data_IF_419026998050
#
_entry.id   IF_419026998050
#
_cell.length_a   1.000
_cell.length_b   1.000
_cell.length_c   1.000
_cell.angle_alpha   90.00
_cell.angle_beta   90.00
_cell.angle_gamma   90.00
#
_symmetry.space_group_name_H-M   'P 1'
#
loop_
_entity.id
_entity.type
_entity.pdbx_description
1 polymer ?
#
# COMPACT_ATOMS: atom_id res chain seq x y z
N UNK A 1 11.40 -3.39 -11.33
CA UNK A 1 10.52 -2.76 -11.01
C UNK A 1 10.07 -1.79 -9.63
N UNK A 2 9.78 -1.04 -10.38
CA UNK A 2 9.72 0.16 -9.19
C UNK A 2 8.43 1.22 -9.67
N UNK A 3 7.65 0.63 -10.54
CA UNK A 3 5.85 1.22 -10.74
C UNK A 3 5.31 0.21 -10.21
N UNK A 4 4.07 1.16 -9.24
CA UNK A 4 3.29 0.16 -8.37
C UNK A 4 1.76 1.04 -8.61
N UNK A 5 0.58 0.54 -8.66
CA UNK A 5 -0.83 1.00 -8.43
C UNK A 5 -1.34 0.63 -7.05
N UNK A 6 -2.17 0.90 -6.70
CA UNK A 6 -3.27 0.80 -5.62
C UNK A 6 -4.49 0.77 -6.34
N UNK A 7 -5.40 -0.17 -6.30
CA UNK A 7 -6.91 -0.08 -6.39
C UNK A 7 -7.60 -0.40 -5.26
N UNK A 8 -7.97 0.36 -5.14
CA UNK A 8 -9.21 0.41 -3.95
C UNK A 8 -10.36 0.23 -4.02
N UNK A 9 -10.87 -0.77 -4.15
CA UNK A 9 -12.44 -0.86 -3.77
C UNK A 9 -13.28 -0.82 -2.88
N UNK A 10 -14.59 -0.11 -3.18
CA UNK A 10 -15.61 -0.07 -1.82
C UNK A 10 -16.44 -1.06 -2.44
N UNK A 11 -16.62 -1.89 -1.48
CA UNK A 11 -17.58 -3.49 -1.59
C UNK A 11 -18.88 -2.90 -0.76
N UNK A 12 -20.04 -3.85 -1.63
CA UNK A 12 -21.01 -4.17 -0.99
C UNK A 12 -21.04 -4.94 0.09
N UNK A 13 -21.54 -4.73 1.29
CA UNK A 13 -21.63 -5.91 2.89
C UNK A 13 -21.90 -6.94 2.70
N UNK A 14 -20.85 -7.77 2.84
CA UNK A 14 -21.27 -9.19 2.75
C UNK A 14 -20.61 -10.01 1.31
N UNK A 15 -20.35 -8.95 0.39
CA UNK A 15 -19.72 -9.83 -0.62
C UNK A 15 -17.94 -9.94 -0.97
N UNK A 16 -17.32 -9.58 0.48
CA UNK A 16 -15.77 -9.86 0.04
C UNK A 16 -15.35 -11.48 -0.63
N UNK A 17 -16.21 -12.72 -0.36
CA UNK A 17 -15.87 -13.71 -1.10
C UNK A 17 -15.73 -13.52 -2.27
N UNK A 18 -16.95 -12.75 -2.94
CA UNK A 18 -17.21 -13.29 -4.70
C UNK A 18 -16.29 -11.83 -5.23
N UNK A 19 -15.82 -11.24 -4.10
CA UNK A 19 -14.52 -10.02 -4.85
C UNK A 19 -13.16 -10.67 -4.44
N UNK A 20 -13.33 -11.45 -3.68
CA UNK A 20 -11.63 -11.86 -3.86
C UNK A 20 -11.48 -13.41 -4.90
N UNK A 21 -12.36 -13.78 -5.02
CA UNK A 21 -12.42 -14.82 -6.01
C UNK A 21 -12.57 -14.08 -8.03
N UNK A 22 -13.29 -13.23 -7.78
CA UNK A 22 -12.90 -12.37 -9.03
C UNK A 22 -11.36 -11.78 -9.25
N UNK A 23 -11.28 -11.31 -8.29
CA UNK A 23 -9.60 -10.62 -8.24
C UNK A 23 -8.85 -11.85 -8.29
N UNK A 24 -8.90 -12.44 -7.53
CA UNK A 24 -7.70 -14.16 -7.66
C UNK A 24 -7.81 -14.42 -8.99
N UNK A 25 -8.91 -14.37 -10.20
CA UNK A 25 -9.64 -15.15 -11.57
C UNK A 25 -8.96 -14.19 -12.40
N UNK A 26 -8.84 -12.35 -12.06
CA UNK A 26 -8.07 -11.64 -12.94
C UNK A 26 -6.84 -11.47 -12.30
N UNK A 27 -6.21 -11.57 -11.62
CA UNK A 27 -4.56 -11.51 -10.94
C UNK A 27 -3.76 -11.72 -12.59
N UNK A 28 -3.96 -12.60 -13.26
CA UNK A 28 -3.40 -12.74 -14.69
C UNK A 28 -3.29 -11.80 -16.00
N UNK A 29 -3.26 -10.93 -15.47
CA UNK A 29 -3.23 -9.50 -16.61
C UNK A 29 -1.93 -9.42 -17.04
N UNK A 30 -1.30 -8.99 -18.45
CA UNK A 30 -0.35 -9.15 -19.38
C UNK A 30 0.62 -7.54 -18.76
N UNK A 31 1.27 -7.49 -18.39
CA UNK A 31 2.02 -6.11 -17.99
C UNK A 31 1.98 -5.94 -16.49
N UNK A 32 1.45 -6.39 -15.72
CA UNK A 32 1.33 -6.02 -14.39
C UNK A 32 1.19 -7.35 -13.53
N UNK A 33 1.49 -7.44 -12.09
CA UNK A 33 2.06 -8.52 -11.25
C UNK A 33 1.47 -8.27 -10.02
N UNK A 34 0.44 -8.83 -9.75
CA UNK A 34 -0.54 -9.01 -8.61
C UNK A 34 0.41 -9.16 -7.48
N UNK A 35 0.64 -7.86 -6.40
CA UNK A 35 1.70 -8.67 -4.86
C UNK A 35 1.12 -8.61 -3.56
N UNK A 36 -0.37 -7.81 -3.59
CA UNK A 36 -1.23 -8.23 -2.49
C UNK A 36 -2.26 -7.87 -3.20
N UNK A 37 -3.27 -8.35 -1.91
CA UNK A 37 -5.08 -8.32 -1.90
C UNK A 37 -5.20 -7.99 -0.63
N UNK A 38 -6.09 -7.46 0.03
CA UNK A 38 -6.41 -7.10 1.16
C UNK A 38 -7.71 -6.38 1.70
N UNK A 39 -7.94 -6.26 2.32
CA UNK A 39 -9.27 -6.22 3.25
C UNK A 39 -9.19 -4.96 4.40
N UNK A 40 -10.09 -4.00 4.32
CA UNK A 40 -9.89 -3.19 5.53
C UNK A 40 -10.74 -3.87 6.80
N UNK A 41 -9.84 -3.78 7.82
CA UNK A 41 -10.35 -4.55 9.29
C UNK A 41 -10.32 -2.97 10.50
N UNK A 42 -9.69 -2.11 10.42
CA UNK A 42 -9.75 -1.08 11.48
C UNK A 42 -9.35 0.27 10.45
N UNK A 43 -10.33 1.26 10.51
CA UNK A 43 -10.47 2.57 9.55
C UNK A 43 -11.87 2.83 9.16
N UNK A 44 -11.40 2.96 7.60
CA UNK A 44 -12.46 2.89 6.82
C UNK A 44 -13.11 1.13 6.32
N UNK A 45 -14.15 0.74 6.62
CA UNK A 45 -14.68 -0.82 6.41
C UNK A 45 -15.22 -0.61 5.21
N UNK A 46 -15.44 -2.24 4.46
CA UNK A 46 -15.59 -2.01 3.24
C UNK A 46 -14.92 -2.16 2.01
N UNK A 47 -13.49 -1.94 2.11
CA UNK A 47 -12.39 -1.54 1.61
C UNK A 47 -11.95 -2.78 0.99
N UNK A 48 -11.50 -3.14 0.10
CA UNK A 48 -10.56 -4.12 -0.71
C UNK A 48 -9.50 -3.44 -1.39
N UNK A 49 -8.38 -3.65 -1.20
CA UNK A 49 -7.00 -2.83 -1.55
C UNK A 49 -6.23 -4.08 -2.01
N UNK A 50 -6.14 -3.74 -3.89
CA UNK A 50 -5.25 -4.56 -4.47
C UNK A 50 -3.95 -3.90 -5.08
N UNK A 51 -2.69 -4.16 -4.75
CA UNK A 51 -1.60 -3.34 -4.97
C UNK A 51 -1.06 -4.72 -6.31
N UNK A 52 -0.51 -4.10 -7.01
CA UNK A 52 0.34 -4.20 -8.48
C UNK A 52 1.26 -3.37 -9.06
N UNK A 53 2.76 -4.32 -9.56
CA UNK A 53 3.73 -3.86 -10.16
C UNK A 53 3.57 -3.84 -11.35
N UNK A 54 4.67 -2.88 -11.82
CA UNK A 54 4.54 -2.54 -13.27
C UNK A 54 5.48 -2.39 -14.07
N UNK A 55 6.11 -2.96 -15.32
CA UNK A 55 7.34 -2.80 -15.68
C UNK A 55 7.78 -1.32 -16.55
N UNK A 56 6.85 -0.85 -16.18
CA UNK A 56 7.25 0.47 -17.37
C UNK A 56 5.23 1.64 -17.10
N UNK A 57 6.08 2.38 -17.36
CA UNK A 57 5.12 3.67 -16.98
C UNK A 57 3.36 3.25 -18.24
N UNK A 58 4.22 2.89 -19.63
CA UNK A 58 3.03 2.50 -19.98
C UNK A 58 2.33 1.68 -20.19
N UNK A 59 2.86 0.26 -19.53
CA UNK A 59 1.71 -0.64 -18.71
C UNK A 59 1.52 -0.10 -17.60
N UNK A 60 1.72 0.81 -16.83
CA UNK A 60 0.57 1.28 -15.84
C UNK A 60 -0.28 1.83 -16.04
N UNK A 61 -0.10 3.12 -17.25
CA UNK A 61 -0.99 4.01 -17.69
C UNK A 61 -2.01 3.10 -18.91
N UNK A 62 -1.40 1.99 -19.46
CA UNK A 62 -2.25 1.03 -20.31
C UNK A 62 -3.44 0.51 -19.37
N UNK A 63 -3.33 -0.21 -18.30
CA UNK A 63 -4.46 -0.85 -17.61
C UNK A 63 -4.90 0.36 -16.54
N UNK A 64 -4.37 1.09 -16.21
CA UNK A 64 -5.09 2.30 -16.07
C UNK A 64 -6.75 2.63 -16.43
N UNK A 65 -6.27 2.77 -18.04
CA UNK A 65 -7.05 3.03 -19.16
C UNK A 65 -8.05 2.19 -19.04
N UNK A 66 -7.25 0.59 -18.97
CA UNK A 66 -8.14 -0.37 -19.39
C UNK A 66 -9.12 -0.14 -18.36
N UNK A 67 -9.13 -0.11 -17.24
CA UNK A 67 -9.84 -0.55 -15.69
C UNK A 67 -11.06 0.82 -16.03
N UNK A 68 -10.91 2.05 -16.21
CA UNK A 68 -11.50 2.84 -16.41
C UNK A 68 -12.45 3.22 -17.34
N UNK A 69 -11.91 2.51 -18.68
CA UNK A 69 -13.24 2.00 -19.73
C UNK A 69 -13.87 1.15 -19.42
N UNK A 70 -13.89 -0.18 -18.94
CA UNK A 70 -14.07 -1.33 -19.00
C UNK A 70 -15.56 -0.98 -18.00
N UNK A 71 -15.21 -0.44 -16.75
CA UNK A 71 -16.14 -0.18 -15.49
C UNK A 71 -16.48 -1.37 -15.00
N UNK A 72 -15.84 -2.24 -14.76
CA UNK A 72 -15.87 -4.08 -14.29
C UNK A 72 -14.00 -4.26 -13.52
N UNK A 73 -13.91 -3.12 -12.87
CA UNK A 73 -12.44 -3.58 -12.31
C UNK A 73 -12.76 -4.66 -11.48
N UNK A 74 -11.29 -5.61 -11.96
CA UNK A 74 -11.40 -7.16 -12.18
C UNK A 74 -12.29 -8.10 -11.73
N UNK A 75 -13.46 -7.62 -12.92
CA UNK A 75 -14.91 -8.68 -12.88
C UNK A 75 -15.68 -8.48 -11.77
N UNK A 76 -15.52 -7.22 -10.95
CA UNK A 76 -16.01 -6.99 -9.49
C UNK A 76 -17.42 -5.81 -9.86
N UNK A 77 -17.75 -5.42 -10.82
CA UNK A 77 -18.29 -4.57 -11.31
C UNK A 77 -19.57 -4.71 -10.66
N UNK A 78 -20.18 -5.68 -10.34
CA UNK A 78 -21.86 -5.95 -9.70
C UNK A 78 -21.46 -5.96 -7.82
N UNK A 79 -20.81 -5.81 -7.32
CA UNK A 79 -19.74 -5.74 -5.89
C UNK A 79 -19.49 -4.77 -5.50
N UNK A 80 -19.40 -3.55 -6.39
CA UNK A 80 -18.17 -2.70 -6.44
C UNK A 80 -19.77 -1.26 -6.52
N UNK A 81 -19.24 -0.03 -5.01
CA UNK A 81 -19.81 0.69 -5.70
C UNK A 81 -18.87 2.16 -5.60
N UNK A 82 -17.83 2.07 -5.51
CA UNK A 82 -16.44 2.90 -5.87
C UNK A 82 -15.50 2.44 -5.87
N UNK A 83 -14.49 2.94 -7.02
CA UNK A 83 -13.09 2.57 -6.80
C UNK A 83 -11.96 3.79 -7.24
N UNK A 84 -11.23 3.73 -6.09
CA UNK A 84 -9.67 4.40 -6.09
C UNK A 84 -8.43 4.03 -7.27
N UNK A 85 -7.82 5.23 -7.65
CA UNK A 85 -6.69 3.98 -8.32
C UNK A 85 -5.99 5.47 -8.30
N UNK A 86 -4.32 4.66 -7.80
CA UNK A 86 -3.92 5.47 -7.33
C UNK A 86 -1.85 4.62 -7.49
N UNK A 87 -1.64 5.93 -8.39
CA UNK A 87 0.09 5.35 -8.90
C UNK A 87 1.33 5.51 -8.19
N UNK A 88 2.28 5.06 -7.88
CA UNK A 88 3.34 5.31 -7.31
C UNK A 88 4.63 4.46 -8.02
N UNK A 89 6.06 5.20 -7.17
CA UNK A 89 7.03 4.91 -7.04
C UNK A 89 8.07 4.62 -6.24
N UNK A 90 8.71 3.54 -5.96
CA UNK A 90 9.16 3.33 -5.04
C UNK A 90 10.19 4.06 -4.37
N UNK A 91 10.16 4.44 -3.29
CA UNK A 91 11.22 5.28 -2.33
C UNK A 91 12.64 4.91 -3.27
N UNK A 92 13.98 5.39 -3.73
CA UNK A 92 14.72 4.96 -4.32
C UNK A 92 15.75 4.06 -4.20
N UNK A 93 15.63 4.09 -2.42
CA UNK A 93 16.79 3.09 -1.92
C UNK A 93 15.65 1.93 -1.40
N UNK A 94 14.78 1.99 -1.96
CA UNK A 94 13.98 0.34 -1.35
C UNK A 94 14.39 -0.43 -2.52
N UNK A 95 14.86 -2.25 -2.00
CA UNK A 95 14.49 -2.53 -3.52
C UNK A 95 12.64 -2.99 -3.48
N UNK A 96 12.58 -3.32 -4.61
CA UNK A 96 11.50 -3.90 -5.62
C UNK A 96 10.69 -5.22 -4.53
N UNK A 97 9.66 -4.42 -4.38
CA UNK A 97 8.48 -5.15 -3.38
C UNK A 97 8.49 -6.74 -4.31
N UNK A 98 8.54 -7.47 -2.84
CA UNK A 98 8.24 -8.70 -3.39
C UNK A 98 7.24 -9.80 -2.86
N UNK A 99 6.89 -10.82 -3.29
CA UNK A 99 5.83 -11.82 -2.82
C UNK A 99 6.08 -11.95 -1.12
N UNK A 100 5.98 -12.23 -0.03
CA UNK A 100 6.20 -12.67 1.37
C UNK A 100 5.08 -13.38 1.87
N UNK A 101 5.49 -13.76 3.51
CA UNK A 101 4.64 -14.63 4.47
C UNK A 101 5.43 -13.68 5.52
N UNK A 102 4.34 -12.41 5.65
CA UNK A 102 4.73 -11.24 6.93
C UNK A 102 4.30 -11.11 7.91
N UNK A 103 3.01 -11.57 8.08
CA UNK A 103 2.17 -11.61 8.90
C UNK A 103 0.77 -11.18 8.51
N UNK A 104 -0.12 -11.56 10.38
CA UNK A 104 -1.74 -11.15 9.64
C UNK A 104 -2.18 -9.94 9.71
N UNK A 105 -1.77 -8.86 9.49
CA UNK A 105 -2.13 -7.47 9.59
C UNK A 105 -1.40 -6.65 8.41
N UNK A 106 -1.86 -5.67 8.30
CA UNK A 106 -0.93 -4.65 7.31
C UNK A 106 -1.26 -3.43 7.81
N UNK A 107 -0.18 -2.98 7.95
CA UNK A 107 -1.02 -1.38 8.68
C UNK A 107 -0.41 -0.39 7.04
N UNK A 108 -1.64 0.17 6.01
CA UNK A 108 -0.96 1.06 5.16
C UNK A 108 -1.58 2.67 6.11
N UNK A 109 -0.18 3.24 6.07
CA UNK A 109 -0.23 4.72 5.92
C UNK A 109 0.26 5.19 5.31
N UNK A 110 -0.54 6.83 4.84
CA UNK A 110 -0.53 7.57 3.85
C UNK A 110 -0.03 9.38 4.47
N UNK A 111 0.84 9.52 4.16
CA UNK A 111 0.95 10.56 4.50
C UNK A 111 1.39 11.92 3.70
N UNK A 112 0.69 13.23 3.25
CA UNK A 112 1.21 14.15 3.38
C UNK A 112 2.08 14.56 3.51
N UNK A 113 3.16 15.53 2.31
CA UNK A 113 4.28 16.20 2.68
C UNK A 113 4.06 17.62 1.96
N UNK A 114 4.74 18.47 2.80
CA UNK A 114 4.54 19.88 2.46
C UNK A 114 5.39 20.06 1.17
N UNK A 115 4.92 21.32 0.31
CA UNK A 115 5.54 21.66 -1.09
C UNK A 115 7.16 21.12 -0.55
N UNK A 116 7.86 20.50 -1.93
CA UNK A 116 9.23 20.62 -1.91
C UNK A 116 9.84 19.94 -0.34
N UNK A 117 9.05 19.08 0.03
CA UNK A 117 9.61 18.39 1.40
C UNK A 117 9.51 16.72 0.94
N UNK A 118 9.17 16.21 0.04
CA UNK A 118 8.65 15.43 -0.44
C UNK A 118 10.52 14.30 -0.21
N UNK A 119 11.43 14.49 -1.16
CA UNK A 119 13.13 14.46 -1.16
C UNK A 119 13.60 14.65 0.25
N UNK A 120 13.11 15.82 1.02
CA UNK A 120 13.67 15.67 2.47
C UNK A 120 13.18 14.12 3.39
N UNK A 121 11.77 13.91 3.01
CA UNK A 121 11.67 13.09 3.57
C UNK A 121 11.74 11.32 3.71
N UNK A 122 12.41 11.25 1.84
CA UNK A 122 13.17 10.38 1.50
C UNK A 122 14.29 9.83 2.15
N UNK A 123 14.85 11.20 2.00
CA UNK A 123 16.74 11.27 2.38
C UNK A 123 16.25 10.54 3.90
N UNK A 124 15.46 11.04 5.31
CA UNK A 124 15.37 10.98 6.15
C UNK A 124 14.89 9.56 6.54
N UNK A 125 14.42 8.72 5.35
CA UNK A 125 13.59 7.48 5.84
C UNK A 125 14.71 6.76 4.99
N UNK A 126 15.54 7.11 4.14
CA UNK A 126 16.64 5.42 3.75
C UNK A 126 17.52 6.00 5.37
N UNK A 127 17.91 6.87 5.78
CA UNK A 127 18.67 7.10 6.96
C UNK A 127 18.23 6.31 8.13
N UNK A 128 16.78 6.01 8.47
CA UNK A 128 16.10 5.65 9.69
C UNK A 128 15.52 4.19 9.01
N UNK A 129 15.23 3.82 7.63
CA UNK A 129 14.96 2.26 7.52
C UNK A 129 15.53 1.34 8.28
N UNK A 130 17.16 1.39 7.94
CA UNK A 130 17.95 0.40 7.80
C UNK A 130 17.92 -0.10 9.44
N UNK A 131 17.41 0.44 10.65
CA UNK A 131 17.89 0.14 12.27
C UNK A 131 15.84 0.24 12.19
N UNK A 132 15.13 0.40 11.72
CA UNK A 132 13.76 0.47 11.92
C UNK A 132 13.61 -1.31 11.76
N UNK A 133 13.92 -1.58 10.78
CA UNK A 133 12.96 -2.56 9.71
C UNK A 133 14.35 -3.80 10.46
N UNK A 134 14.77 -3.58 11.40
CA UNK A 134 16.08 -4.90 12.39
C UNK A 134 14.32 -5.16 13.13
N UNK A 135 13.30 -4.87 13.48
CA UNK A 135 12.22 -4.76 14.59
C UNK A 135 11.11 -5.18 13.78
N UNK A 136 10.46 -4.79 12.78
CA UNK A 136 9.78 -5.53 11.68
C UNK A 136 10.26 -5.26 10.14
N UNK A 137 9.46 -6.15 9.27
CA UNK A 137 9.83 -5.85 8.19
C UNK A 137 8.80 -4.55 7.05
N UNK A 138 9.44 -3.48 6.72
CA UNK A 138 8.86 -2.59 5.42
C UNK A 138 8.86 -3.30 4.72
N UNK A 139 7.31 -3.30 3.97
CA UNK A 139 7.03 -4.45 2.72
C UNK A 139 7.13 -3.48 1.38
N UNK A 140 6.96 -1.79 1.51
CA UNK A 140 7.25 -0.33 0.70
C UNK A 140 7.19 0.60 1.15
N UNK A 141 7.83 1.67 0.88
CA UNK A 141 7.42 2.95 1.15
C UNK A 141 7.46 3.80 -0.85
N UNK A 142 6.59 4.51 -0.98
CA UNK A 142 6.21 4.91 -2.16
C UNK A 142 5.52 5.79 -2.65
N UNK A 143 5.82 7.23 -3.30
CA UNK A 143 5.33 8.68 -3.13
C UNK A 143 4.70 8.08 -4.50
N UNK A 144 3.22 9.00 -4.36
CA UNK A 144 2.31 8.98 -4.94
C UNK A 144 2.81 9.95 -6.59
N UNK A 145 2.22 9.58 -7.71
CA UNK A 145 2.34 10.10 -8.58
C UNK A 145 1.06 10.73 -9.39
N UNK A 146 -0.15 10.33 -8.90
CA UNK A 146 -1.74 11.23 -9.41
C UNK A 146 -2.15 11.57 -7.85
N UNK A 147 -3.31 12.92 -7.78
CA UNK A 147 -4.01 12.87 -7.02
C UNK A 147 -3.89 13.87 -6.37
N UNK A 148 -4.11 13.75 -4.86
CA UNK A 148 -3.50 14.92 -3.55
C UNK A 148 -1.89 15.06 -3.64
N UNK A 149 -1.26 15.38 -4.46
CA UNK A 149 0.33 15.21 -4.17
C UNK A 149 1.03 16.88 -3.17
N UNK A 150 1.96 16.23 -3.03
CA UNK A 150 2.78 15.39 -2.60
C UNK A 150 2.48 14.78 -1.66
N UNK A 151 2.40 13.32 -1.56
CA UNK A 151 2.37 11.99 -0.56
C UNK A 151 3.05 10.99 -0.15
N UNK A 152 2.54 10.10 0.15
CA UNK A 152 3.38 9.04 0.21
C UNK A 152 2.64 7.93 1.18
N UNK A 153 2.60 6.28 0.56
CA UNK A 153 2.42 5.38 0.83
C UNK A 153 3.34 4.56 1.86
N UNK A 154 2.94 4.20 3.18
CA UNK A 154 4.41 2.91 3.47
C UNK A 154 3.62 2.02 4.10
N UNK A 155 3.75 0.83 3.70
CA UNK A 155 3.51 -0.48 4.21
C UNK A 155 4.21 -1.05 5.33
N UNK A 156 3.49 -1.21 6.66
CA UNK A 156 3.99 -2.64 7.13
C UNK A 156 2.97 -3.69 7.99
N UNK A 157 3.86 -4.82 7.97
CA UNK A 157 3.42 -6.23 7.91
C UNK A 157 3.40 -5.99 9.42
N UNK A 158 2.62 -7.09 10.30
CA UNK A 158 3.01 -7.41 12.20
C UNK A 158 1.86 -8.50 12.14
N UNK A 159 1.90 -9.35 12.83
CA UNK A 159 1.81 -11.29 13.26
C UNK A 159 0.04 -10.78 14.02
N UNK A 160 0.02 -9.12 14.87
CA UNK A 160 -1.26 -8.79 15.37
C UNK A 160 -0.86 -7.30 15.54
N UNK A 161 -1.98 -6.72 15.80
CA UNK A 161 -2.69 -5.40 16.28
C UNK A 161 -1.48 -4.89 17.53
N UNK A 162 -1.47 -6.28 18.54
CA UNK A 162 -0.63 -6.39 19.26
C UNK A 162 0.83 -5.55 19.40
N UNK A 163 1.44 -6.82 18.77
CA UNK A 163 2.99 -6.86 17.93
C UNK A 163 3.32 -5.27 17.89
N UNK A 164 2.25 -4.84 16.47
CA UNK A 164 2.72 -3.69 16.00
C UNK A 164 2.90 -2.51 17.49
N UNK A 165 1.93 -2.77 18.32
CA UNK A 165 1.62 -1.50 19.09
C UNK A 165 2.65 -1.60 20.10
N UNK A 166 3.41 -2.78 20.18
CA UNK A 166 4.48 -3.33 21.48
C UNK A 166 6.05 -2.44 20.20
N UNK A 167 5.59 -3.07 19.18
CA UNK A 167 7.04 -2.48 18.22
C UNK A 167 7.28 -1.14 17.83
N UNK A 168 5.89 -0.51 17.68
CA UNK A 168 5.90 0.82 17.52
C UNK A 168 6.44 1.69 18.61
N UNK A 169 6.17 1.32 20.57
CA UNK A 169 6.12 2.03 21.09
C UNK A 169 7.42 2.13 21.50
N UNK A 170 8.50 0.54 21.25
CA UNK A 170 9.96 0.01 21.63
C UNK A 170 10.61 1.15 20.82
N UNK A 171 10.30 1.03 19.27
CA UNK A 171 11.16 2.21 18.39
C UNK A 171 11.16 3.93 18.60
N UNK A 172 10.31 4.35 19.44
CA UNK A 172 9.71 5.80 19.52
C UNK A 172 10.80 5.87 21.19
N UNK A 173 10.60 4.55 21.73
CA UNK A 173 11.32 4.58 23.21
C UNK A 173 12.87 4.93 23.21
N UNK A 174 13.27 4.19 21.86
CA UNK A 174 14.90 3.68 21.62
C UNK A 174 15.62 5.10 20.84
N UNK A 175 14.55 6.03 20.12
CA UNK A 175 14.89 7.39 19.64
C UNK A 175 14.43 6.73 17.82
N UNK A 176 14.74 5.75 17.26
CA UNK A 176 14.70 4.66 16.63
C UNK A 176 13.65 5.33 15.13
N UNK A 177 12.97 5.21 15.91
CA UNK A 177 11.32 5.76 14.87
C UNK A 177 10.35 7.39 15.76
N UNK A 178 10.24 8.26 14.99
CA UNK A 178 10.26 8.82 13.77
C UNK A 178 11.66 8.91 12.95
N UNK A 179 11.34 8.95 11.57
CA UNK A 179 12.60 9.43 11.31
C UNK A 179 12.96 10.86 11.37
N UNK A 180 14.50 11.12 11.92
CA UNK A 180 14.75 12.50 12.87
C UNK A 180 14.61 13.37 11.78
N UNK A 181 13.59 15.12 12.62
CA UNK A 181 13.11 15.75 11.43
C UNK A 181 12.07 15.58 10.24
N UNK A 182 11.97 14.11 10.09
CA UNK A 182 10.66 13.78 9.19
C UNK A 182 9.04 14.32 9.54
N UNK A 183 8.76 14.02 10.53
CA UNK A 183 7.11 14.84 11.21
C UNK A 183 7.43 16.29 10.71
N UNK A 184 8.44 17.35 10.99
CA UNK A 184 7.91 18.48 10.32
C UNK A 184 7.59 18.41 9.37
N UNK A 185 8.07 17.57 8.58
CA UNK A 185 7.57 17.96 7.00
C UNK A 185 6.26 17.36 6.28
N UNK A 186 5.63 16.50 7.67
CA UNK A 186 4.15 15.84 7.18
C UNK A 186 2.98 17.44 7.43
N UNK A 187 2.02 16.84 6.83
CA UNK A 187 0.65 17.84 6.54
C UNK A 187 -0.40 17.07 6.86
N UNK A 188 -0.23 15.57 6.60
CA UNK A 188 -1.47 14.85 6.83
C UNK A 188 -0.85 13.43 7.16
N UNK A 189 -1.63 12.59 7.82
CA UNK A 189 -1.52 11.17 8.39
C UNK A 189 -2.26 10.17 8.54
N UNK A 190 -2.70 9.72 7.73
CA UNK A 190 -3.78 8.43 7.98
C UNK A 190 -3.59 7.21 7.94
N UNK A 191 -3.81 6.45 8.93
CA UNK A 191 -3.49 4.88 8.85
C UNK A 191 -4.38 3.90 9.22
N UNK A 192 -5.09 2.85 8.68
CA UNK A 192 -5.42 1.84 8.02
C UNK A 192 -5.00 0.50 8.27
N UNK A 193 -5.60 -0.11 9.07
CA UNK A 193 -5.30 -1.96 9.33
C UNK A 193 -5.99 -2.88 8.33
N UNK A 194 -5.45 -3.22 7.34
CA UNK A 194 -6.08 -4.72 6.30
C UNK A 194 -5.52 -5.81 6.71
N UNK A 195 -6.43 -6.85 6.63
CA UNK A 195 -6.01 -8.41 6.26
C UNK A 195 -5.48 -8.77 5.13
N UNK A 196 -5.02 -9.75 4.94
CA UNK A 196 -4.40 -10.07 3.97
C UNK A 196 -5.58 -10.91 2.78
N UNK A 197 -6.23 -11.21 2.13
CA UNK A 197 -6.79 -11.72 1.37
C UNK A 197 -6.20 -13.62 1.42
N UNK A 198 -7.15 -14.55 1.46
CA UNK A 198 -6.10 -15.89 1.59
C UNK A 198 -5.11 -16.12 0.40
N UNK A 199 -5.48 -15.65 -0.88
CA UNK A 199 -4.34 -15.76 -1.97
C UNK A 199 -3.96 -14.49 -2.70
N UNK A 200 -3.73 -13.71 -1.27
CA UNK A 200 -2.47 -12.23 -1.46
C UNK A 200 -1.25 -12.91 -1.52
N UNK A 201 -0.67 -12.33 -2.18
CA UNK A 201 1.18 -12.46 -2.05
C UNK A 201 1.65 -12.24 -1.33
N UNK A 202 1.46 -11.14 -1.15
CA UNK A 202 1.90 -10.53 0.50
C UNK A 202 0.62 -11.31 1.57
N UNK A 203 1.01 -11.73 2.61
CA UNK A 203 0.50 -12.13 3.60
C UNK A 203 1.39 -12.57 4.98
#
# INVERSE_FOLDING_TARGET
>A
MNLYDTVTLTVKIGTNAQVFENIQASAAQPGSTLLGCWYSDIGVLGRVMVLRGFESEAALIGERRRLLLEGNPFGCGEFVTDVEVHGYALFPFLPPIQPAEHGGIYEMRVYGTKLASLQHTIDAWENAVPERTRRSPLTGAMFALDGAVPRFLNIWPYKSVDERSRIRAEAVKDGIWPPKGGPAHLTTMESTIYVPAPFSPLR
#
